data_IF_053523906551
#
_entry.id   IF_053523906551
#
_cell.length_a   1.000
_cell.length_b   1.000
_cell.length_c   1.000
_cell.angle_alpha   90.00
_cell.angle_beta   90.00
_cell.angle_gamma   90.00
#
_symmetry.space_group_name_H-M   'P 1'
#
loop_
_entity.id
_entity.type
_entity.pdbx_description
1 polymer ?
#
# COMPACT_ATOMS: atom_id res chain seq x y z
N UNK A 1 0.33 -19.06 6.18
CA UNK A 1 1.56 -18.63 7.60
C UNK A 1 1.30 -17.09 7.12
N UNK A 2 2.03 -16.59 8.12
CA UNK A 2 1.81 -15.01 7.98
C UNK A 2 3.42 -14.50 8.83
N UNK A 3 3.85 -13.21 8.51
CA UNK A 3 4.89 -12.59 9.57
C UNK A 3 4.34 -11.43 9.61
N UNK A 4 4.66 -10.72 10.73
CA UNK A 4 3.99 -9.62 11.82
C UNK A 4 5.44 -8.84 11.79
N UNK A 5 5.13 -8.02 11.31
CA UNK A 5 6.16 -6.84 11.55
C UNK A 5 5.98 -5.53 11.93
N UNK A 6 6.76 -4.62 12.22
CA UNK A 6 6.64 -2.88 12.16
C UNK A 6 6.21 -2.62 11.41
N UNK A 7 5.34 -0.86 11.19
CA UNK A 7 4.91 -0.19 12.46
C UNK A 7 4.01 -0.36 12.61
N UNK A 8 3.03 -1.43 12.60
CA UNK A 8 1.81 -1.67 13.18
C UNK A 8 1.02 -3.12 12.94
N UNK A 9 0.76 -3.53 13.93
CA UNK A 9 -0.29 -4.68 14.25
C UNK A 9 -1.21 -4.83 15.00
N UNK A 10 -2.89 -4.70 13.93
CA UNK A 10 -4.03 -4.53 15.36
C UNK A 10 -4.05 -5.92 15.89
N UNK A 11 -5.09 -5.41 16.95
CA UNK A 11 -5.77 -6.19 17.81
C UNK A 11 -6.41 -7.34 16.75
N UNK A 12 -7.20 -7.22 16.10
CA UNK A 12 -8.08 -7.74 15.05
C UNK A 12 -7.40 -8.95 14.24
N UNK A 13 -6.14 -8.43 13.97
CA UNK A 13 -5.13 -9.18 12.79
C UNK A 13 -4.39 -10.70 13.81
N UNK A 14 -4.36 -9.91 15.33
CA UNK A 14 -3.55 -11.23 16.64
C UNK A 14 -4.88 -12.21 16.82
N UNK A 15 -6.45 -11.66 17.12
CA UNK A 15 -7.73 -12.30 17.09
C UNK A 15 -7.43 -13.64 15.92
N UNK A 16 -7.38 -13.10 15.13
CA UNK A 16 -7.74 -13.69 13.60
C UNK A 16 -6.72 -14.60 13.42
N UNK A 17 -5.40 -14.58 13.97
CA UNK A 17 -4.72 -15.30 13.57
C UNK A 17 -4.67 -16.85 15.10
N UNK A 18 -4.78 -16.09 15.91
CA UNK A 18 -4.67 -16.70 17.18
C UNK A 18 -6.43 -18.12 17.02
N UNK A 19 -7.09 -17.68 16.74
CA UNK A 19 -9.08 -18.01 16.91
C UNK A 19 -8.82 -19.17 15.47
N UNK A 20 -7.63 -19.01 14.43
CA UNK A 20 -8.03 -20.00 13.44
C UNK A 20 -6.70 -20.67 13.08
N UNK A 21 -5.90 -20.47 14.25
CA UNK A 21 -4.77 -21.49 14.50
C UNK A 21 -3.51 -21.34 13.39
N UNK A 22 -3.33 -20.04 12.86
CA UNK A 22 -2.60 -19.74 11.67
C UNK A 22 -1.67 -19.94 12.05
N UNK A 23 -0.71 -20.24 11.11
CA UNK A 23 1.25 -20.21 11.81
C UNK A 23 1.60 -18.99 11.40
N UNK A 24 2.63 -18.64 12.21
CA UNK A 24 3.32 -17.35 12.64
C UNK A 24 4.88 -17.28 12.88
N UNK A 25 5.73 -16.37 12.07
CA UNK A 25 6.87 -16.32 12.40
C UNK A 25 7.45 -15.83 13.77
N UNK A 26 7.99 -17.13 14.18
CA UNK A 26 8.58 -15.80 15.63
C UNK A 26 10.09 -15.03 15.01
N UNK A 27 9.19 -14.01 15.54
CA UNK A 27 9.71 -12.57 15.72
C UNK A 27 9.79 -11.65 17.17
N UNK A 28 10.08 -10.81 17.13
CA UNK A 28 9.85 -9.44 18.05
C UNK A 28 8.52 -9.11 18.13
N UNK A 29 7.83 -8.79 16.75
CA UNK A 29 6.19 -9.18 17.12
C UNK A 29 5.60 -9.66 17.05
N UNK A 30 5.91 -11.41 17.09
CA UNK A 30 4.76 -11.94 16.98
C UNK A 30 5.06 -12.99 18.66
N UNK A 31 6.72 -12.20 19.41
CA UNK A 31 6.36 -12.30 20.82
C UNK A 31 6.01 -11.44 22.24
N UNK A 32 5.43 -10.27 21.29
CA UNK A 32 5.02 -9.03 21.96
C UNK A 32 3.69 -9.33 21.89
N UNK A 33 2.96 -9.93 20.62
CA UNK A 33 1.53 -9.69 20.17
C UNK A 33 0.84 -11.16 20.74
N UNK A 34 1.14 -12.35 20.13
CA UNK A 34 0.78 -13.23 19.86
C UNK A 34 1.01 -14.06 21.36
N UNK A 35 -0.36 -14.33 22.37
CA UNK A 35 -0.51 -15.06 23.56
C UNK A 35 -0.45 -16.82 23.50
N UNK A 36 -1.80 -16.57 22.37
CA UNK A 36 -1.91 -18.01 22.36
C UNK A 36 -2.38 -18.43 20.85
N UNK A 37 -0.57 -18.25 20.08
CA UNK A 37 -1.06 -18.52 18.86
C UNK A 37 -0.07 -20.07 18.13
N UNK A 38 -0.16 -20.30 17.39
CA UNK A 38 0.85 -21.38 16.74
C UNK A 38 2.43 -20.51 15.81
N UNK A 39 3.07 -19.77 16.97
CA UNK A 39 4.15 -19.34 16.59
C UNK A 39 5.62 -20.61 16.17
N UNK A 40 5.77 -20.32 15.31
CA UNK A 40 6.87 -20.98 14.59
C UNK A 40 8.39 -20.63 14.44
N UNK A 41 9.51 -21.29 14.37
CA UNK A 41 10.89 -21.03 14.76
C UNK A 41 11.03 -20.61 13.17
N UNK A 42 11.98 -20.04 12.60
CA UNK A 42 12.68 -20.17 11.36
C UNK A 42 12.77 -21.66 10.38
N UNK A 43 12.83 -22.25 11.13
CA UNK A 43 12.89 -23.45 10.56
C UNK A 43 11.87 -24.11 10.37
N UNK A 44 10.59 -24.09 11.08
CA UNK A 44 9.51 -24.83 11.20
C UNK A 44 8.83 -24.09 10.42
N UNK A 45 8.54 -22.55 10.12
CA UNK A 45 7.93 -21.67 9.14
C UNK A 45 8.35 -21.97 7.77
N UNK A 46 10.01 -22.30 7.99
CA UNK A 46 10.58 -22.46 5.82
C UNK A 46 9.94 -23.91 6.11
N UNK A 47 9.23 -25.00 6.32
CA UNK A 47 9.19 -26.46 6.36
C UNK A 47 7.86 -25.96 6.29
N UNK A 48 6.94 -24.81 6.61
CA UNK A 48 5.42 -25.25 6.86
C UNK A 48 5.29 -24.28 4.94
N UNK A 49 5.91 -23.16 4.73
CA UNK A 49 5.73 -22.36 3.40
C UNK A 49 6.34 -23.25 2.60
N UNK A 50 6.94 -24.53 2.65
CA UNK A 50 7.34 -25.18 1.11
C UNK A 50 5.92 -26.44 1.12
N UNK A 51 5.13 -26.80 1.83
CA UNK A 51 4.41 -27.16 1.91
C UNK A 51 2.67 -26.32 1.43
N UNK A 52 2.18 -24.64 2.06
CA UNK A 52 1.31 -24.29 2.15
C UNK A 52 1.30 -23.58 0.62
N UNK A 53 2.46 -22.74 0.16
CA UNK A 53 3.13 -21.79 -0.88
C UNK A 53 2.39 -20.75 -0.36
N UNK A 54 1.90 -20.32 0.45
CA UNK A 54 1.16 -19.30 1.29
C UNK A 54 1.66 -18.30 1.88
N UNK A 55 1.83 -17.52 1.32
CA UNK A 55 2.58 -16.36 2.61
C UNK A 55 1.73 -14.96 2.81
N UNK A 56 1.80 -14.59 4.08
CA UNK A 56 1.36 -13.21 4.12
C UNK A 56 2.71 -12.43 5.10
N UNK A 57 2.37 -11.36 4.67
CA UNK A 57 2.96 -10.00 5.80
C UNK A 57 2.00 -8.80 6.08
N UNK A 58 2.35 -8.46 7.09
CA UNK A 58 1.44 -7.08 7.24
C UNK A 58 2.26 -6.00 7.19
N UNK A 59 3.64 -6.11 6.84
CA UNK A 59 4.74 -5.03 6.63
C UNK A 59 5.67 -5.67 5.76
N UNK A 60 5.86 -4.26 4.97
CA UNK A 60 7.62 -4.85 3.93
C UNK A 60 8.59 -5.15 4.73
N UNK A 61 8.94 -4.55 5.66
CA UNK A 61 9.81 -4.74 6.88
C UNK A 61 10.59 -6.41 6.94
N UNK A 62 9.33 -7.12 6.58
CA UNK A 62 9.23 -8.69 6.52
C UNK A 62 10.43 -9.21 5.27
N UNK A 63 10.17 -8.45 4.47
CA UNK A 63 10.96 -9.01 2.68
C UNK A 63 12.31 -9.56 3.55
N UNK A 64 13.30 -8.19 4.28
CA UNK A 64 14.56 -9.34 4.45
C UNK A 64 14.71 -10.51 5.07
N UNK A 65 13.93 -10.65 6.00
CA UNK A 65 13.65 -11.99 6.57
C UNK A 65 14.13 -13.04 5.17
N UNK A 66 12.37 -12.67 4.16
CA UNK A 66 12.03 -13.71 3.37
C UNK A 66 13.42 -13.79 2.41
N UNK A 67 14.19 -12.54 1.99
CA UNK A 67 15.03 -12.99 1.04
C UNK A 67 16.02 -13.71 1.74
N UNK A 68 16.33 -13.40 2.77
CA UNK A 68 17.54 -14.43 3.95
C UNK A 68 16.92 -16.16 3.98
N UNK A 69 15.58 -16.27 3.93
CA UNK A 69 15.38 -17.36 4.39
C UNK A 69 14.52 -18.39 3.61
N UNK A 70 14.34 -18.06 2.86
CA UNK A 70 13.25 -19.09 1.97
C UNK A 70 14.01 -19.34 0.61
N UNK A 71 14.12 -20.21 0.36
CA UNK A 71 14.56 -20.97 -0.55
C UNK A 71 13.51 -21.43 -2.14
N UNK A 72 12.96 -19.91 -2.61
CA UNK A 72 12.44 -20.26 -3.76
C UNK A 72 12.85 -19.20 -4.74
N UNK A 73 13.94 -19.67 -5.53
CA UNK A 73 14.15 -18.66 -6.18
C UNK A 73 12.79 -17.91 -7.29
N UNK A 74 12.42 -18.72 -7.44
CA UNK A 74 10.97 -17.98 -8.59
C UNK A 74 9.90 -17.11 -8.18
N UNK A 75 9.86 -17.33 -6.53
CA UNK A 75 9.07 -16.55 -5.86
C UNK A 75 9.67 -15.16 -5.51
N UNK A 76 11.26 -15.03 -4.83
CA UNK A 76 11.97 -14.16 -4.24
C UNK A 76 12.68 -13.11 -5.49
N UNK A 77 12.44 -13.70 -7.02
CA UNK A 77 12.10 -13.14 -8.41
C UNK A 77 10.94 -12.30 -8.70
N UNK A 78 10.30 -13.28 -8.59
CA UNK A 78 8.85 -12.45 -8.53
C UNK A 78 8.83 -10.83 -7.80
N UNK A 79 9.23 -11.54 -6.52
CA UNK A 79 8.89 -10.10 -5.64
C UNK A 79 9.77 -8.43 -6.01
N UNK A 80 11.24 -9.54 -6.29
CA UNK A 80 11.95 -8.11 -6.93
C UNK A 80 11.52 -7.79 -7.86
N UNK A 81 10.90 -8.22 -8.94
CA UNK A 81 10.51 -7.78 -10.05
C UNK A 81 9.47 -6.77 -9.71
N UNK A 82 8.82 -6.91 -9.10
CA UNK A 82 6.99 -5.90 -8.82
C UNK A 82 7.43 -4.70 -7.63
N UNK A 83 8.35 -4.98 -7.31
CA UNK A 83 9.23 -3.94 -6.43
C UNK A 83 9.90 -3.03 -6.74
N UNK A 84 10.51 -3.39 -7.98
CA UNK A 84 11.41 -2.69 -8.83
C UNK A 84 10.09 -1.75 -10.37
N UNK A 85 10.49 -0.38 -9.44
CA UNK A 85 9.50 0.41 -10.29
C UNK A 85 9.47 0.35 -11.93
N UNK A 86 11.01 0.55 -11.86
CA UNK A 86 11.23 0.39 -13.59
C UNK A 86 11.35 -0.78 -13.81
N UNK A 87 12.03 -2.44 -13.17
CA UNK A 87 11.43 -3.46 -13.96
C UNK A 87 10.05 -3.75 -14.49
N UNK A 88 9.27 -3.56 -12.87
CA UNK A 88 7.43 -3.16 -13.36
C UNK A 88 7.00 -2.56 -14.43
N UNK A 89 7.35 -1.51 -14.44
CA UNK A 89 7.18 -0.69 -15.87
C UNK A 89 7.38 -1.25 -17.40
N UNK A 90 8.87 -2.02 -16.80
CA UNK A 90 9.06 -2.85 -18.37
C UNK A 90 8.57 -3.81 -18.50
N UNK A 91 7.80 -4.99 -17.82
CA UNK A 91 6.55 -5.69 -18.29
C UNK A 91 5.30 -5.08 -18.28
N UNK A 92 4.91 -4.03 -18.10
CA UNK A 92 3.83 -3.68 -18.41
C UNK A 92 4.21 -2.78 -19.42
N UNK A 93 4.34 -2.66 -20.50
CA UNK A 93 5.16 -2.21 -21.88
C UNK A 93 3.94 -3.08 -22.70
N UNK A 94 4.21 -4.00 -22.84
CA UNK A 94 3.00 -4.57 -23.29
C UNK A 94 1.53 -4.22 -23.37
N UNK A 95 1.16 -3.83 -22.20
CA UNK A 95 -0.16 -3.61 -21.80
C UNK A 95 -0.36 -2.20 -22.21
N UNK A 96 0.91 -1.33 -22.31
CA UNK A 96 0.82 0.03 -22.22
C UNK A 96 2.16 0.17 -22.85
N UNK A 97 1.86 0.47 -24.43
CA UNK A 97 3.24 0.40 -25.20
C UNK A 97 3.82 2.02 -25.22
N UNK A 98 2.87 3.05 -25.40
CA UNK A 98 3.34 3.85 -25.27
C UNK A 98 2.95 5.28 -24.46
N UNK A 99 3.38 4.52 -23.35
CA UNK A 99 3.33 5.27 -21.77
C UNK A 99 5.31 5.12 -21.64
N UNK A 100 5.05 6.63 -21.42
CA UNK A 100 6.26 7.33 -21.43
C UNK A 100 7.19 6.63 -20.13
N UNK A 101 8.57 5.71 -20.13
CA UNK A 101 9.30 5.83 -18.82
C UNK A 101 10.61 5.76 -19.10
N UNK A 102 11.79 6.41 -18.25
CA UNK A 102 13.26 6.36 -18.47
C UNK A 102 13.95 6.25 -17.07
N UNK A 103 14.77 5.14 -17.18
CA UNK A 103 15.12 4.91 -15.88
C UNK A 103 16.70 5.49 -15.78
N UNK A 104 17.33 6.39 -15.22
CA UNK A 104 18.20 7.32 -14.85
C UNK A 104 18.87 7.23 -14.07
N UNK A 105 20.39 6.87 -13.88
CA UNK A 105 21.11 7.53 -11.78
C UNK A 105 21.42 8.98 -11.96
N UNK A 106 21.49 8.94 -11.30
CA UNK A 106 21.86 10.76 -10.66
C UNK A 106 22.32 12.30 -11.70
N UNK A 107 23.92 11.26 -12.37
CA UNK A 107 24.66 11.81 -12.83
C UNK A 107 24.22 11.58 -14.31
N UNK A 108 23.44 11.03 -14.95
CA UNK A 108 22.56 10.92 -15.67
C UNK A 108 21.53 11.98 -16.25
N UNK A 109 20.91 11.82 -15.22
CA UNK A 109 19.61 13.35 -15.09
C UNK A 109 20.21 14.25 -15.01
N UNK A 110 21.55 14.74 -14.61
CA UNK A 110 21.79 16.11 -14.61
C UNK A 110 22.30 16.10 -16.07
N UNK A 111 22.37 15.15 -16.99
CA UNK A 111 23.03 15.28 -18.09
C UNK A 111 21.97 14.74 -19.11
N UNK A 112 20.38 14.66 -19.15
CA UNK A 112 19.89 14.27 -19.90
C UNK A 112 19.71 15.50 -20.78
N UNK A 113 19.04 14.71 -22.00
CA UNK A 113 18.29 15.78 -23.13
C UNK A 113 16.88 15.84 -22.35
N UNK A 114 16.64 17.00 -22.18
CA UNK A 114 15.38 17.11 -21.05
C UNK A 114 14.10 17.29 -22.66
N UNK A 115 14.37 17.48 -23.76
CA UNK A 115 13.90 17.28 -24.93
C UNK A 115 12.93 15.75 -25.46
N UNK A 116 14.04 15.09 -24.24
CA UNK A 116 13.34 13.57 -24.70
C UNK A 116 12.76 13.69 -23.65
N UNK A 117 12.06 14.25 -23.08
CA UNK A 117 11.46 13.86 -21.71
C UNK A 117 9.69 14.28 -21.95
N UNK A 118 8.49 13.80 -21.75
CA UNK A 118 7.41 14.34 -21.70
C UNK A 118 6.79 14.68 -20.50
N UNK A 119 6.05 16.00 -20.50
CA UNK A 119 5.55 16.44 -19.47
C UNK A 119 4.53 16.43 -19.39
N UNK A 120 3.98 16.94 -18.03
CA UNK A 120 4.42 16.46 -16.89
C UNK A 120 4.83 15.54 -16.90
N UNK A 121 5.59 14.78 -15.79
CA UNK A 121 6.57 13.79 -15.53
C UNK A 121 6.80 13.75 -13.77
N UNK A 122 6.77 12.73 -13.76
CA UNK A 122 7.44 12.09 -12.16
C UNK A 122 8.23 11.78 -12.12
N UNK A 123 9.21 11.90 -11.31
CA UNK A 123 10.78 11.54 -10.49
C UNK A 123 10.70 11.14 -9.57
N UNK A 124 10.71 9.70 -9.40
CA UNK A 124 11.12 8.58 -8.24
C UNK A 124 12.21 7.82 -8.17
N UNK A 125 12.29 7.54 -7.04
CA UNK A 125 13.14 6.27 -6.92
C UNK A 125 13.19 5.24 -7.63
N UNK A 126 13.83 3.69 -8.10
CA UNK A 126 13.18 2.91 -8.83
C UNK A 126 13.05 1.95 -7.43
N UNK A 127 13.71 1.71 -6.65
CA UNK A 127 13.53 1.17 -5.22
C UNK A 127 13.01 2.78 -3.77
N UNK A 128 12.09 2.22 -3.40
CA UNK A 128 11.48 3.11 -2.15
C UNK A 128 10.45 3.26 -1.95
N UNK A 129 9.87 3.70 -0.50
CA UNK A 129 8.35 3.92 -0.57
C UNK A 129 8.39 5.08 0.56
N UNK A 130 7.05 5.15 0.67
CA UNK A 130 6.77 7.05 1.92
C UNK A 130 6.91 8.11 0.99
N UNK A 131 6.67 7.91 -0.35
CA UNK A 131 6.80 9.13 -1.07
C UNK A 131 8.05 9.71 -1.49
N UNK A 132 9.04 9.34 -0.71
CA UNK A 132 10.05 9.82 -0.06
C UNK A 132 10.93 10.16 -1.58
N UNK A 133 11.46 11.62 -1.96
CA UNK A 133 12.13 11.78 -3.39
C UNK A 133 11.31 11.86 -5.04
N UNK A 134 9.79 11.70 -4.53
CA UNK A 134 8.87 12.28 -5.29
C UNK A 134 8.98 13.56 -5.73
N UNK A 135 8.92 13.83 -7.35
CA UNK A 135 8.66 15.16 -7.78
C UNK A 135 7.60 15.07 -9.09
N UNK A 136 6.58 15.69 -9.05
CA UNK A 136 5.78 15.97 -9.76
C UNK A 136 6.40 17.31 -10.58
N UNK A 137 6.86 16.86 -11.65
CA UNK A 137 7.70 18.05 -12.86
C UNK A 137 6.72 18.47 -14.21
N UNK A 138 6.26 19.94 -14.23
CA UNK A 138 5.65 20.72 -15.30
C UNK A 138 6.69 20.73 -16.35
N UNK A 139 7.80 20.89 -16.19
CA UNK A 139 8.45 21.85 -17.43
C UNK A 139 9.71 21.32 -17.06
N UNK A 140 10.93 21.97 -17.71
CA UNK A 140 12.35 22.08 -17.80
C UNK A 140 12.94 22.66 -16.75
N UNK A 141 12.40 23.78 -16.39
CA UNK A 141 12.85 24.34 -15.47
C UNK A 141 12.93 23.37 -13.77
N UNK A 142 11.52 23.31 -13.69
CA UNK A 142 10.86 22.62 -12.46
C UNK A 142 11.82 20.81 -12.49
N UNK A 143 11.93 20.57 -13.71
CA UNK A 143 13.27 19.16 -13.46
C UNK A 143 14.51 19.47 -13.27
N UNK A 144 14.61 20.68 -13.69
CA UNK A 144 16.07 21.18 -13.39
C UNK A 144 16.35 21.09 -11.65
N UNK A 145 15.19 21.87 -11.36
CA UNK A 145 14.86 21.96 -9.86
C UNK A 145 14.92 20.88 -9.00
N UNK A 146 14.18 19.81 -9.33
CA UNK A 146 14.23 18.56 -8.84
C UNK A 146 15.49 17.71 -8.81
N UNK A 147 15.87 17.74 -9.60
CA UNK A 147 17.89 17.10 -9.65
C UNK A 147 18.34 18.00 -8.81
N UNK A 148 18.42 18.92 -9.12
CA UNK A 148 19.13 19.65 -7.90
C UNK A 148 19.09 19.96 -6.15
N UNK A 149 17.77 19.26 -6.20
CA UNK A 149 17.63 19.61 -4.85
C UNK A 149 18.10 18.05 -4.23
N UNK A 150 17.58 16.69 -5.16
CA UNK A 150 17.81 15.09 -5.00
C UNK A 150 19.36 14.93 -4.69
N UNK A 151 20.35 16.09 -5.53
CA UNK A 151 22.04 16.06 -5.69
C UNK A 151 22.08 16.38 -4.02
N UNK A 152 21.95 17.58 -3.64
CA UNK A 152 21.69 18.47 -2.11
C UNK A 152 21.58 17.68 -1.44
N UNK A 153 20.27 16.66 -1.34
CA UNK A 153 19.93 15.64 -0.23
C UNK A 153 21.14 14.63 -0.19
N UNK A 154 22.08 14.19 -1.10
CA UNK A 154 22.77 13.16 -1.69
C UNK A 154 24.00 14.06 -0.59
N UNK A 155 24.63 15.45 -1.23
CA UNK A 155 25.53 15.87 -0.35
C UNK A 155 25.25 16.23 1.52
N UNK A 156 23.73 16.30 1.61
CA UNK A 156 23.45 16.45 3.13
C UNK A 156 23.48 14.98 4.18
N UNK A 157 23.51 13.77 3.18
CA UNK A 157 23.17 12.36 3.99
C UNK A 157 25.08 12.45 4.19
N UNK A 158 26.13 13.41 3.85
CA UNK A 158 27.15 13.14 4.16
C UNK A 158 28.15 11.99 4.22
N UNK A 159 29.43 12.19 4.76
CA UNK A 159 30.23 11.03 4.15
C UNK A 159 30.00 9.13 4.39
N UNK A 160 28.36 9.23 4.84
CA UNK A 160 27.87 7.97 5.34
C UNK A 160 27.42 7.45 3.81
N UNK A 161 27.34 8.05 2.63
CA UNK A 161 26.85 7.39 1.52
C UNK A 161 27.92 7.69 0.81
N UNK A 162 29.11 6.44 0.57
CA UNK A 162 29.97 6.37 -0.42
C UNK A 162 29.46 7.29 -1.89
N UNK A 163 30.30 8.09 -2.81
CA UNK A 163 29.79 8.12 -3.84
C UNK A 163 29.88 7.08 -5.13
N UNK A 164 30.03 6.23 -4.93
CA UNK A 164 30.07 4.99 -5.87
C UNK A 164 28.08 4.45 -5.05
N UNK A 165 27.68 5.16 -4.09
CA UNK A 165 25.78 4.44 -3.87
C UNK A 165 25.34 5.60 -4.26
N UNK A 166 25.90 6.76 -4.39
CA UNK A 166 25.05 7.87 -4.94
C UNK A 166 25.30 7.54 -6.94
N UNK A 167 26.06 7.23 -7.42
CA UNK A 167 26.22 6.89 -8.72
C UNK A 167 25.04 5.52 -9.10
N UNK A 168 25.43 4.97 -7.65
CA UNK A 168 24.36 3.94 -8.48
C UNK A 168 22.82 3.81 -7.79
N UNK A 169 22.43 4.87 -7.12
CA UNK A 169 20.53 5.39 -6.77
C UNK A 169 20.43 5.50 -8.45
N UNK A 170 18.96 4.52 -8.89
CA UNK A 170 18.30 4.69 -9.73
C UNK A 170 16.88 5.68 -9.65
N UNK A 171 16.78 6.29 -10.49
CA UNK A 171 15.46 6.61 -10.79
C UNK A 171 14.55 6.72 -12.38
N UNK A 172 13.46 6.47 -11.27
CA UNK A 172 12.33 6.43 -12.83
C UNK A 172 12.09 7.68 -13.02
N UNK A 173 11.92 8.18 -14.45
CA UNK A 173 11.22 9.43 -14.70
C UNK A 173 9.91 8.86 -15.38
N UNK A 174 8.78 9.30 -15.79
CA UNK A 174 7.97 8.30 -16.00
C UNK A 174 6.84 9.71 -16.05
N UNK A 175 5.69 9.77 -17.67
CA UNK A 175 4.76 10.50 -17.83
C UNK A 175 3.52 10.82 -16.90
N UNK A 176 3.05 11.83 -16.10
CA UNK A 176 2.34 11.91 -15.04
C UNK A 176 0.88 11.22 -15.67
N UNK A 177 1.16 10.01 -14.41
CA UNK A 177 -0.94 9.31 -14.88
C UNK A 177 -1.73 10.26 -14.30
N UNK A 178 -2.57 10.44 -15.10
CA UNK A 178 -3.52 11.41 -15.09
C UNK A 178 -4.60 10.58 -14.45
N UNK A 179 -5.68 11.11 -12.88
CA UNK A 179 -6.88 10.40 -13.10
C UNK A 179 -6.53 10.28 -11.41
N UNK A 180 -7.86 9.89 -10.57
CA UNK A 180 -8.31 9.72 -9.40
C UNK A 180 -7.56 8.50 -9.39
N UNK A 181 -6.85 8.18 -7.81
CA UNK A 181 -6.12 6.98 -7.45
C UNK A 181 -6.73 6.55 -6.47
N UNK A 182 -6.59 5.02 -7.02
CA UNK A 182 -7.27 3.77 -5.93
C UNK A 182 -6.25 2.68 -5.37
N UNK A 183 -6.57 2.37 -4.37
CA UNK A 183 -5.70 1.25 -4.02
C UNK A 183 -6.68 0.06 -3.90
N UNK A 184 -5.96 -0.92 -4.45
CA UNK A 184 -6.73 -2.65 -4.25
C UNK A 184 -5.82 -3.39 -3.89
N UNK A 185 -6.25 -4.08 -2.58
CA UNK A 185 -6.03 -5.23 -2.23
C UNK A 185 -6.67 -6.59 -3.08
N UNK A 186 -5.53 -7.23 -3.62
CA UNK A 186 -5.93 -8.50 -4.66
C UNK A 186 -4.35 -9.67 -3.64
N UNK A 187 -5.04 -10.84 -4.68
CA UNK A 187 -4.12 -11.93 -4.81
C UNK A 187 -4.19 -12.81 -6.09
N UNK A 188 -3.52 -13.12 -6.45
CA UNK A 188 -3.41 -14.25 -7.18
C UNK A 188 -3.70 -15.29 -6.60
N UNK A 189 -4.59 -16.23 -6.88
CA UNK A 189 -4.59 -17.91 -6.42
C UNK A 189 -4.08 -19.12 -6.99
N UNK A 190 -4.25 -20.31 -6.71
CA UNK A 190 -3.15 -21.28 -6.81
C UNK A 190 -3.07 -21.48 -8.37
N UNK A 191 -3.97 -21.08 -8.86
CA UNK A 191 -4.06 -21.11 -10.56
C UNK A 191 -3.86 -20.25 -11.34
N UNK A 192 -3.36 -19.02 -10.64
CA UNK A 192 -2.57 -17.67 -10.84
C UNK A 192 -4.05 -16.90 -11.68
N UNK A 193 -5.36 -16.95 -11.03
CA UNK A 193 -6.47 -16.53 -11.54
C UNK A 193 -6.70 -14.93 -10.74
N UNK A 194 -6.86 -13.67 -10.62
CA UNK A 194 -6.68 -12.80 -9.62
C UNK A 194 -7.52 -12.63 -9.26
N UNK A 195 -7.81 -12.49 -7.30
CA UNK A 195 -9.11 -12.56 -6.89
C UNK A 195 -8.85 -10.87 -6.73
N UNK A 196 -9.85 -9.93 -6.49
CA UNK A 196 -9.63 -8.64 -5.92
C UNK A 196 -10.66 -8.65 -4.78
N UNK A 197 -10.29 -8.29 -3.65
CA UNK A 197 -10.82 -8.19 -1.74
C UNK A 197 -11.97 -6.60 -1.87
N UNK A 198 -10.17 -5.75 -1.80
CA UNK A 198 -10.90 -4.41 -2.07
C UNK A 198 -10.59 -3.29 -3.14
N UNK A 199 -11.55 -2.35 -3.16
CA UNK A 199 -10.74 -1.43 -4.00
C UNK A 199 -10.95 -0.28 -3.19
N UNK A 200 -10.24 0.31 -2.61
CA UNK A 200 -10.10 1.86 -2.15
C UNK A 200 -10.53 3.11 -3.36
N UNK A 201 -11.01 3.97 -2.90
CA UNK A 201 -10.71 5.53 -3.43
C UNK A 201 -9.65 5.90 -2.47
N UNK A 202 -8.84 6.59 -3.09
CA UNK A 202 -7.73 7.77 -2.19
C UNK A 202 -8.13 9.02 -2.38
N UNK A 203 -8.87 9.48 -1.66
CA UNK A 203 -9.03 10.81 -1.55
C UNK A 203 -7.63 11.83 -1.33
N UNK A 204 -7.39 12.54 -2.07
CA UNK A 204 -6.74 14.08 -1.66
C UNK A 204 -7.47 15.17 -1.89
N UNK A 205 -6.96 16.08 -0.73
CA UNK A 205 -7.28 17.77 -0.99
C UNK A 205 -7.27 18.01 -1.93
N UNK A 206 -6.61 18.22 -2.75
CA UNK A 206 -6.01 18.85 -3.79
C UNK A 206 -4.60 18.36 -4.73
N UNK A 207 -4.30 18.46 -6.04
CA UNK A 207 -2.75 18.26 -6.63
C UNK A 207 -1.69 18.22 -5.47
N UNK A 208 -1.73 18.80 -5.15
CA UNK A 208 -0.34 18.93 -3.88
C UNK A 208 0.07 17.92 -2.79
N UNK A 209 -1.18 17.35 -2.51
CA UNK A 209 -1.61 16.56 -1.38
C UNK A 209 -0.96 14.88 -1.59
N UNK A 210 -0.04 14.48 -0.89
CA UNK A 210 0.47 12.91 -1.24
C UNK A 210 0.26 12.45 0.17
N UNK A 211 -0.86 13.02 1.12
CA UNK A 211 -1.10 12.32 1.91
C UNK A 211 -1.99 10.89 2.19
N UNK A 212 -1.52 9.75 3.03
CA UNK A 212 -2.47 8.99 3.17
C UNK A 212 -3.81 8.93 4.45
N UNK A 213 -4.31 9.92 3.99
CA UNK A 213 -5.64 10.39 5.01
C UNK A 213 -6.61 9.81 4.77
N UNK A 214 -7.29 9.59 3.54
CA UNK A 214 -8.52 9.04 3.52
C UNK A 214 -8.86 8.02 2.15
N UNK A 215 -9.31 6.94 2.55
CA UNK A 215 -9.74 6.03 2.02
C UNK A 215 -10.94 5.66 1.87
N UNK A 216 -12.02 5.66 0.76
CA UNK A 216 -13.19 5.04 1.08
C UNK A 216 -13.74 3.85 -0.09
N UNK A 217 -14.76 3.19 0.00
CA UNK A 217 -14.91 2.35 -0.68
C UNK A 217 -16.64 1.92 0.02
N UNK A 218 -17.27 1.75 -1.54
CA UNK A 218 -18.36 1.40 -1.48
C UNK A 218 -19.21 0.39 -2.35
N UNK A 219 -20.33 -0.21 -2.98
CA UNK A 219 -20.67 -0.91 -3.82
C UNK A 219 -20.39 -0.27 -5.30
N UNK A 220 -20.26 1.07 -5.23
CA UNK A 220 -20.45 1.75 -6.77
C UNK A 220 -19.22 2.10 -7.28
N UNK A 221 -18.21 1.81 -6.38
CA UNK A 221 -16.46 1.43 -7.01
C UNK A 221 -16.37 0.17 -7.01
N UNK A 222 -16.81 -0.82 -6.45
CA UNK A 222 -16.88 -2.22 -7.06
C UNK A 222 -17.79 -2.12 -8.44
N UNK A 223 -18.75 -1.90 -8.69
CA UNK A 223 -19.51 -2.36 -9.80
C UNK A 223 -18.67 -1.49 -11.09
N UNK A 224 -18.36 -0.41 -10.63
CA UNK A 224 -17.56 0.52 -11.64
C UNK A 224 -15.79 0.07 -11.76
N UNK A 225 -15.37 -0.49 -11.25
CA UNK A 225 -13.68 -0.59 -11.11
C UNK A 225 -13.21 -2.26 -11.28
N UNK A 226 -13.99 -3.01 -10.73
CA UNK A 226 -13.54 -4.39 -10.48
C UNK A 226 -13.05 -4.99 -11.96
N UNK A 227 -14.24 -4.70 -12.95
CA UNK A 227 -13.91 -5.30 -14.05
C UNK A 227 -12.69 -4.69 -15.23
N UNK A 228 -12.12 -3.22 -15.34
CA UNK A 228 -10.95 -2.69 -15.43
C UNK A 228 -9.84 -2.82 -14.93
N UNK A 229 -9.48 -3.07 -13.33
CA UNK A 229 -8.84 -3.77 -12.72
C UNK A 229 -8.60 -4.82 -12.61
N UNK A 230 -9.25 -6.02 -12.66
CA UNK A 230 -9.67 -7.51 -13.13
C UNK A 230 -8.54 -7.46 -14.55
N UNK A 231 -9.12 -6.85 -15.89
CA UNK A 231 -8.33 -6.75 -16.51
C UNK A 231 -7.22 -6.83 -16.97
N UNK A 232 -6.72 -5.69 -15.93
CA UNK A 232 -5.32 -5.26 -16.04
C UNK A 232 -4.26 -6.19 -15.33
N UNK A 233 -5.07 -6.85 -13.82
CA UNK A 233 -4.70 -8.12 -13.29
C UNK A 233 -3.95 -9.12 -13.96
N UNK A 234 -5.39 -9.62 -15.09
CA UNK A 234 -5.15 -10.75 -15.81
C UNK A 234 -3.55 -11.18 -17.07
N UNK A 235 -4.06 -9.69 -17.82
CA UNK A 235 -2.95 -9.41 -18.46
C UNK A 235 -1.67 -9.16 -17.91
N UNK A 236 -1.67 -8.62 -16.98
CA UNK A 236 0.03 -8.60 -16.10
C UNK A 236 0.24 -10.17 -15.54
N UNK A 237 -1.02 -11.20 -15.36
CA UNK A 237 -0.36 -12.50 -14.77
C UNK A 237 0.28 -13.54 -16.28
N UNK A 238 -0.57 -13.22 -17.54
CA UNK A 238 0.19 -13.50 -18.35
C UNK A 238 1.56 -13.33 -18.98
N UNK A 239 2.44 -12.73 -18.03
CA UNK A 239 3.40 -11.58 -17.78
C UNK A 239 4.23 -12.67 -17.42
N UNK A 240 3.50 -12.72 -15.71
CA UNK A 240 4.30 -13.09 -14.40
C UNK A 240 3.99 -14.04 -14.23
N UNK A 241 3.35 -14.79 -14.01
CA UNK A 241 2.76 -16.42 -13.82
C UNK A 241 2.88 -16.52 -12.69
N UNK A 242 2.20 -15.29 -11.66
CA UNK A 242 2.29 -15.44 -10.31
C UNK A 242 1.37 -16.34 -9.97
N UNK A 243 1.56 -17.29 -8.74
CA UNK A 243 0.58 -17.57 -8.04
C UNK A 243 0.57 -17.99 -6.53
N UNK A 244 -0.76 -17.93 -5.69
CA UNK A 244 -0.22 -17.20 -4.18
C UNK A 244 0.01 -16.21 -3.56
N UNK A 245 0.00 -15.73 -4.62
CA UNK A 245 0.59 -14.30 -4.50
C UNK A 245 -0.22 -12.79 -3.85
N UNK A 246 -0.18 -12.66 -2.18
CA UNK A 246 -1.34 -11.44 -2.62
C UNK A 246 -0.43 -10.24 -2.17
N UNK A 247 -1.12 -9.23 -2.58
CA UNK A 247 -0.58 -7.63 -3.57
C UNK A 247 -1.07 -6.67 -2.97
N UNK A 248 -0.88 -5.60 -2.92
CA UNK A 248 -1.26 -4.38 -3.14
C UNK A 248 -1.25 -3.39 -4.02
N UNK A 249 -1.95 -2.83 -5.00
CA UNK A 249 -1.74 -2.63 -5.50
C UNK A 249 -2.36 -0.81 -5.93
N UNK A 250 -1.85 0.62 -6.53
CA UNK A 250 -1.95 1.50 -6.19
C UNK A 250 -2.19 1.91 -7.77
N UNK A 251 -3.04 1.82 -8.34
CA UNK A 251 -3.48 2.64 -9.54
C UNK A 251 -4.28 4.17 -9.77
N UNK A 252 -3.91 4.95 -11.11
CA UNK A 252 -4.83 6.00 -11.47
C UNK A 252 -5.73 5.49 -12.86
N UNK A 253 -6.78 6.26 -12.65
CA UNK A 253 -7.70 5.97 -13.39
C UNK A 253 -8.78 7.58 -13.98
N UNK A 254 -7.90 7.45 -15.79
CA UNK A 254 -8.23 8.60 -16.47
C UNK A 254 -9.99 8.28 -16.74
N UNK A 255 -10.52 7.88 -16.07
CA UNK A 255 -12.33 7.21 -16.99
C UNK A 255 -11.98 6.29 -18.03
N UNK A 256 -10.97 5.95 -18.59
CA UNK A 256 -10.88 5.09 -20.01
C UNK A 256 -9.75 3.75 -19.17
N UNK A 257 -8.53 4.24 -19.17
CA UNK A 257 -7.39 3.11 -18.63
C UNK A 257 -7.32 3.28 -17.43
N UNK A 258 -7.05 2.31 -16.39
CA UNK A 258 -6.27 1.97 -15.34
C UNK A 258 -4.60 1.76 -15.53
N UNK A 259 -4.06 2.79 -14.66
CA UNK A 259 -2.53 2.68 -14.90
C UNK A 259 -1.99 2.32 -13.51
N UNK A 260 -1.24 1.25 -13.37
CA UNK A 260 -0.71 0.97 -12.07
C UNK A 260 0.27 1.81 -11.49
N UNK A 261 0.87 2.42 -10.09
CA UNK A 261 1.60 3.38 -9.84
C UNK A 261 2.82 2.73 -9.57
N UNK A 262 2.16 1.62 -8.67
CA UNK A 262 3.14 0.65 -7.69
C UNK A 262 2.41 -0.66 -7.59
N UNK A 263 3.42 -1.74 -7.16
CA UNK A 263 3.07 -2.75 -6.26
C UNK A 263 3.63 -3.21 -4.79
N UNK A 264 2.73 -3.43 -3.90
CA UNK A 264 3.13 -4.24 -2.42
C UNK A 264 3.23 -5.39 -2.13
N UNK A 265 3.98 -6.26 -2.66
CA UNK A 265 4.10 -7.87 -3.04
C UNK A 265 3.89 -8.14 -0.96
N UNK A 266 3.12 -9.06 -1.16
CA UNK A 266 2.88 -10.35 -0.26
C UNK A 266 2.55 -9.18 1.20
N UNK A 267 1.56 -8.20 0.98
CA UNK A 267 0.89 -7.84 1.77
C UNK A 267 -0.27 -7.22 0.87
N UNK A 268 -1.64 -6.98 1.78
CA UNK A 268 -2.53 -5.90 1.65
C UNK A 268 -2.05 -4.50 2.28
N UNK A 269 -3.18 -3.90 1.61
CA UNK A 269 -2.81 -2.30 2.48
C UNK A 269 -2.42 -2.04 3.95
N UNK A 270 -1.24 -1.24 3.99
CA UNK A 270 -1.04 -0.98 5.68
C UNK A 270 -1.93 -0.09 6.76
N UNK A 271 -1.39 -0.51 7.99
CA UNK A 271 -2.04 0.39 8.99
C UNK A 271 -3.56 -0.40 9.39
N UNK A 272 -3.67 -1.66 8.68
CA UNK A 272 -5.21 -2.35 8.83
C UNK A 272 -6.21 -1.79 8.15
N UNK A 273 -6.04 -0.85 7.45
CA UNK A 273 -6.91 -0.23 6.27
C UNK A 273 -7.69 -1.37 5.44
N UNK A 274 -6.98 -2.67 5.05
CA UNK A 274 -7.53 -4.12 4.82
C UNK A 274 -8.48 -4.31 5.34
N UNK A 275 -8.52 -4.10 6.52
CA UNK A 275 -9.25 -4.42 7.91
C UNK A 275 -10.33 -4.09 7.96
N UNK A 276 -11.06 -2.88 7.03
CA UNK A 276 -12.34 -2.23 6.76
C UNK A 276 -12.75 -3.16 6.45
N UNK A 277 -12.83 -4.39 5.38
CA UNK A 277 -13.71 -5.23 4.66
C UNK A 277 -14.15 -6.27 5.42
N UNK A 278 -13.45 -6.38 7.05
CA UNK A 278 -14.24 -6.60 7.93
C UNK A 278 -15.66 -6.45 8.57
N UNK A 279 -15.31 -5.04 8.75
CA UNK A 279 -17.05 -4.12 8.83
C UNK A 279 -17.46 -4.16 7.96
N UNK A 280 -17.33 -4.65 6.49
CA UNK A 280 -18.09 -5.07 5.28
C UNK A 280 -19.24 -6.47 5.49
N UNK A 281 -18.17 -7.41 5.61
CA UNK A 281 -18.32 -9.43 5.29
C UNK A 281 -18.11 -9.97 6.15
N UNK A 282 -17.62 -9.49 7.67
CA UNK A 282 -17.95 -10.18 8.46
C UNK A 282 -16.70 -10.59 8.17
N UNK A 283 -15.34 -10.89 7.02
CA UNK A 283 -14.59 -11.97 6.52
C UNK A 283 -12.53 -11.05 6.25
N UNK A 284 -12.35 -11.80 7.42
CA UNK A 284 -10.55 -10.46 7.08
C UNK A 284 -10.08 -11.32 6.11
N UNK A 285 -9.57 -10.29 4.96
CA UNK A 285 -9.05 -10.28 3.72
C UNK A 285 -7.98 -11.77 3.59
N UNK A 286 -6.80 -11.22 4.42
CA UNK A 286 -5.60 -12.32 4.82
C UNK A 286 -6.43 -13.35 4.87
N UNK A 287 -7.64 -13.78 5.96
CA UNK A 287 -7.82 -15.61 5.77
C UNK A 287 -8.80 -15.74 4.61
N UNK A 288 -9.16 -14.57 3.49
CA UNK A 288 -9.49 -14.76 2.11
C UNK A 288 -8.61 -15.41 1.20
N UNK A 289 -7.43 -14.91 1.42
CA UNK A 289 -5.54 -15.56 0.92
C UNK A 289 -5.58 -16.54 1.39
N UNK A 290 -5.24 -16.85 2.67
CA UNK A 290 -4.59 -18.14 2.98
C UNK A 290 -5.69 -19.39 2.76
N UNK A 291 -6.98 -19.11 2.86
CA UNK A 291 -8.20 -20.31 2.78
C UNK A 291 -8.28 -20.65 0.89
N UNK A 292 -7.97 -19.58 0.72
CA UNK A 292 -8.70 -19.87 -1.01
C UNK A 292 -10.42 -19.92 -0.82
N UNK A 293 -10.89 -18.81 -0.48
CA UNK A 293 -12.30 -18.40 -0.02
C UNK A 293 -12.38 -17.34 0.52
N UNK A 294 -12.85 -16.38 -0.63
CA UNK A 294 -13.54 -15.12 -0.55
C UNK A 294 -14.97 -14.80 -0.40
N UNK A 295 -15.49 -13.52 -0.16
CA UNK A 295 -16.75 -13.31 0.03
C UNK A 295 -17.41 -13.03 -1.12
N UNK A 296 -18.21 -13.21 -2.17
CA UNK A 296 -18.63 -12.76 -3.28
C UNK A 296 -19.12 -11.43 -2.93
N UNK A 297 -18.69 -10.31 -4.47
CA UNK A 297 -19.19 -8.87 -4.50
C UNK A 297 -20.79 -8.55 -3.98
N UNK A 298 -21.77 -9.74 -4.50
CA UNK A 298 -22.80 -9.90 -4.19
C UNK A 298 -23.32 -10.27 -2.58
N UNK A 299 -22.23 -11.11 -1.78
CA UNK A 299 -22.43 -11.10 -0.73
C UNK A 299 -22.20 -10.27 0.83
N UNK A 300 -21.00 -9.36 0.26
CA UNK A 300 -19.95 -8.42 0.64
C UNK A 300 -21.09 -7.20 0.51
N UNK A 301 -21.41 -6.50 -0.39
CA UNK A 301 -22.59 -5.76 -0.18
C UNK A 301 -24.18 -5.95 -0.22
N UNK A 302 -24.51 -6.95 0.25
CA UNK A 302 -26.57 -7.37 0.52
C UNK A 302 -26.53 -6.85 1.86
N UNK A 303 -27.37 -5.70 1.71
CA UNK A 303 -28.25 -4.51 2.56
C UNK A 303 -26.78 -3.76 3.36
N UNK A 304 -25.71 -3.62 2.14
CA UNK A 304 -25.31 -2.26 2.21
C UNK A 304 -24.68 -1.02 1.12
N UNK A 305 -25.58 -1.56 0.36
CA UNK A 305 -25.78 -1.08 -1.12
C UNK A 305 -25.55 0.45 -1.13
N UNK A 306 -26.10 1.21 -0.01
CA UNK A 306 -26.39 2.68 0.14
C UNK A 306 -25.26 3.05 1.38
N UNK A 307 -24.27 2.05 1.98
CA UNK A 307 -23.54 2.97 2.72
C UNK A 307 -21.92 3.21 1.93
N UNK A 308 -21.21 3.57 2.11
CA UNK A 308 -19.95 3.86 2.25
C UNK A 308 -18.49 3.64 3.39
N UNK A 309 -18.10 3.26 3.45
CA UNK A 309 -17.29 3.01 4.43
C UNK A 309 -15.44 3.22 3.97
N UNK A 310 -15.19 4.47 5.51
CA UNK A 310 -14.10 5.25 5.08
C UNK A 310 -12.97 4.42 6.58
N UNK A 311 -12.07 4.29 5.72
CA UNK A 311 -10.59 4.20 6.75
C UNK A 311 -9.69 5.89 6.98
N UNK A 312 -9.49 6.31 8.32
CA UNK A 312 -9.01 7.83 8.01
C UNK A 312 -7.08 7.99 9.12
N UNK A 313 -6.54 7.94 8.03
CA UNK A 313 -5.30 7.82 8.83
C UNK A 313 -5.20 9.35 9.78
N UNK A 314 -5.09 9.37 10.88
CA UNK A 314 -4.88 11.08 11.75
C UNK A 314 -3.73 10.97 12.39
N UNK A 315 -2.76 12.04 11.68
CA UNK A 315 -1.24 12.55 12.04
C UNK A 315 -0.97 12.61 13.34
N UNK A 316 -0.61 12.58 13.98
CA UNK A 316 0.43 13.62 15.12
C UNK A 316 0.51 14.99 15.13
N UNK A 317 0.53 15.85 15.29
CA UNK A 317 1.08 16.92 15.33
C UNK A 317 2.29 17.52 16.00
N UNK A 318 3.46 17.48 15.45
CA UNK A 318 4.51 17.72 16.03
C UNK A 318 4.87 19.07 17.77
N UNK A 319 3.51 19.60 17.33
CA UNK A 319 3.11 20.38 18.72
C UNK A 319 2.60 19.30 19.68
N UNK A 320 2.15 18.13 19.55
CA UNK A 320 1.36 17.58 20.08
C UNK A 320 2.24 15.82 20.52
N UNK A 321 3.46 16.22 20.60
CA UNK A 321 4.12 15.38 20.92
C UNK A 321 4.56 14.95 22.60
N UNK A 322 4.39 13.99 22.86
CA UNK A 322 3.73 13.16 24.53
C UNK A 322 2.34 13.09 24.73
N UNK A 323 1.59 13.62 24.15
CA UNK A 323 0.16 13.56 23.91
C UNK A 323 -0.88 12.31 23.67
N UNK A 324 -1.81 12.21 23.83
CA UNK A 324 -2.28 11.21 23.55
C UNK A 324 -3.31 11.44 22.25
N UNK A 325 -4.34 10.75 21.71
CA UNK A 325 -5.40 10.70 20.95
C UNK A 325 -6.72 11.18 21.64
N UNK A 326 -7.65 12.23 21.87
CA UNK A 326 -8.78 12.18 22.42
C UNK A 326 -10.03 11.32 21.71
N UNK A 327 -10.00 9.97 21.70
CA UNK A 327 -10.94 8.93 21.10
C UNK A 327 -12.36 10.03 21.46
N UNK A 328 -12.83 10.18 22.38
CA UNK A 328 -13.91 10.40 22.94
C UNK A 328 -14.94 11.63 22.07
N UNK A 329 -13.29 12.70 21.79
CA UNK A 329 -14.06 13.46 21.06
C UNK A 329 -14.35 13.79 19.70
N UNK A 330 -13.66 12.69 19.46
CA UNK A 330 -13.43 12.39 18.05
C UNK A 330 -15.15 11.22 17.42
N UNK A 331 -14.92 10.62 18.45
CA UNK A 331 -16.48 9.72 18.15
C UNK A 331 -17.61 10.74 18.81
N UNK A 332 -17.56 11.83 19.30
CA UNK A 332 -18.26 12.76 19.32
C UNK A 332 -19.25 13.65 18.39
N UNK A 333 -17.79 14.11 17.39
CA UNK A 333 -17.73 15.26 16.77
C UNK A 333 -18.29 14.21 15.23
N UNK A 334 -18.01 12.78 15.09
CA UNK A 334 -17.99 12.06 13.90
C UNK A 334 -19.24 10.75 14.01
N UNK A 335 -20.07 10.44 13.46
CA UNK A 335 -21.13 10.20 13.47
C UNK A 335 -20.47 8.69 12.57
N UNK A 336 -21.22 7.26 12.89
CA UNK A 336 -20.91 6.18 12.23
C UNK A 336 -19.63 5.37 12.45
N UNK A 337 -18.95 6.10 13.56
CA UNK A 337 -17.36 5.03 13.60
C UNK A 337 -17.90 3.95 14.34
N UNK A 338 -17.20 3.27 13.41
CA UNK A 338 -17.15 1.39 13.79
C UNK A 338 -16.08 1.37 14.80
N UNK A 339 -14.64 1.88 14.40
CA UNK A 339 -13.65 1.66 15.26
C UNK A 339 -12.87 2.54 15.21
N UNK A 340 -11.62 2.78 16.28
CA UNK A 340 -10.63 3.76 16.37
C UNK A 340 -9.46 2.92 17.24
N UNK A 341 -8.32 3.21 16.45
CA UNK A 341 -6.97 2.23 16.53
C UNK A 341 -6.02 3.16 17.04
N UNK A 342 -5.48 3.22 18.17
CA UNK A 342 -4.18 3.98 18.33
C UNK A 342 -3.38 3.32 17.98
N UNK A 343 -1.89 3.89 17.49
CA UNK A 343 -0.85 3.60 17.04
C UNK A 343 0.45 3.70 18.03
N UNK A 344 0.76 2.75 18.76
CA UNK A 344 1.10 3.14 19.31
C UNK A 344 3.03 3.63 19.40
N UNK A 345 3.41 3.30 18.31
CA UNK A 345 4.83 3.18 17.07
C UNK A 345 4.73 4.77 16.79
N UNK A 346 4.93 5.87 17.55
CA UNK A 346 5.14 7.41 16.90
C UNK A 346 5.84 7.36 16.43
N UNK A 347 6.86 6.85 15.35
CA UNK A 347 7.68 6.80 14.57
C UNK A 347 7.20 6.86 13.09
N UNK A 348 6.19 6.72 12.97
CA UNK A 348 5.17 6.72 11.56
C UNK A 348 4.62 8.07 11.84
N UNK A 349 4.75 8.56 12.66
CA UNK A 349 3.95 10.38 12.75
C UNK A 349 2.35 10.20 12.85
N UNK A 350 1.96 8.88 13.08
CA UNK A 350 0.21 8.19 13.35
C UNK A 350 -0.02 8.27 14.51
N UNK A 351 -1.06 9.66 15.13
CA UNK A 351 -1.36 9.35 16.11
C UNK A 351 -2.75 7.90 16.15
N UNK A 352 -3.95 7.70 15.34
CA UNK A 352 -4.43 6.65 15.77
C UNK A 352 -5.20 6.18 13.89
N UNK A 353 -5.78 5.37 13.55
CA UNK A 353 -6.11 5.18 12.68
C UNK A 353 -8.06 4.73 13.08
N UNK A 354 -8.83 5.70 11.57
CA UNK A 354 -10.05 5.56 12.19
C UNK A 354 -11.29 4.90 11.13
N UNK A 355 -12.21 4.07 11.51
CA UNK A 355 -13.08 3.14 10.56
C UNK A 355 -14.25 3.90 10.87
N UNK A 356 -14.96 4.23 9.40
CA UNK A 356 -16.41 5.10 9.68
C UNK A 356 -17.26 4.70 8.31
N UNK A 357 -18.47 4.16 8.82
CA UNK A 357 -19.26 4.34 8.07
C UNK A 357 -20.36 5.74 7.94
N UNK A 358 -20.88 5.51 6.79
CA UNK A 358 -22.15 6.44 6.70
C UNK A 358 -23.20 6.41 5.44
N UNK A 359 -24.11 6.68 5.41
CA UNK A 359 -24.74 6.69 3.97
C UNK A 359 -24.25 7.65 2.75
N UNK A 360 -24.23 6.92 1.67
CA UNK A 360 -23.46 6.96 0.16
C UNK A 360 -24.16 8.47 -0.18
N UNK A 361 -25.43 8.52 0.48
CA UNK A 361 -26.48 10.33 0.13
C UNK A 361 -24.82 11.69 0.98
N UNK A 362 -24.30 11.24 1.69
CA UNK A 362 -23.53 12.03 2.97
C UNK A 362 -21.66 11.84 2.57
N UNK A 363 -21.57 11.54 1.68
CA UNK A 363 -20.21 10.98 1.42
C UNK A 363 -19.32 12.35 1.63
N UNK A 364 -19.71 13.46 1.44
CA UNK A 364 -19.06 14.25 1.91
C UNK A 364 -18.31 15.12 3.00
N UNK A 365 -19.44 14.32 3.75
CA UNK A 365 -19.15 14.09 5.88
C UNK A 365 -17.57 13.45 5.81
N UNK A 366 -17.68 13.02 5.13
CA UNK A 366 -16.34 12.00 5.55
C UNK A 366 -14.67 13.20 5.15
N UNK A 367 -15.00 13.93 4.40
CA UNK A 367 -14.02 15.00 3.48
C UNK A 367 -13.53 15.64 5.06
N UNK A 368 -14.46 15.70 5.95
CA UNK A 368 -14.08 16.64 6.72
C UNK A 368 -12.80 16.13 7.72
N UNK A 369 -12.55 14.76 7.29
CA UNK A 369 -11.91 13.79 8.08
C UNK A 369 -10.17 14.81 7.61
N UNK A 370 -10.13 14.68 6.29
CA UNK A 370 -8.82 15.23 5.81
C UNK A 370 -8.29 16.47 5.92
N UNK A 371 -9.26 17.24 7.04
CA UNK A 371 -9.08 19.19 7.32
C UNK A 371 -9.37 19.14 8.17
N UNK A 372 -9.31 17.76 9.33
CA UNK A 372 -9.63 17.95 10.97
C UNK A 372 -8.24 18.95 11.09
N UNK A 373 -7.88 19.27 12.35
CA UNK A 373 -7.17 19.43 13.10
C UNK A 373 -6.74 19.01 14.14
N UNK A 374 -5.76 18.34 13.94
CA UNK A 374 -5.52 17.34 15.18
C UNK A 374 -5.13 17.77 16.57
N UNK A 375 -4.61 18.84 16.73
CA UNK A 375 -4.59 19.95 17.89
C UNK A 375 -5.65 20.30 18.47
N UNK A 376 -7.43 19.85 18.03
CA UNK A 376 -8.14 19.67 19.08
C UNK A 376 -8.64 18.55 19.45
N UNK A 377 -7.53 17.06 19.25
CA UNK A 377 -8.05 15.85 19.15
C UNK A 377 -6.69 15.29 20.09
N UNK A 378 -6.10 15.79 20.40
CA UNK A 378 -4.98 15.41 21.49
C UNK A 378 -5.24 16.30 23.28
N UNK A 379 -5.15 15.07 24.17
CA UNK A 379 -4.67 15.54 25.70
C UNK A 379 -3.81 15.08 26.23
#
# INVERSE_FOLDING_TARGET
>A
MVILERPFVSDLMVETLEKNNIPVLKNEMSELRVSNGRVLTDNEFCEEYKKSRKLYTVSENALGWIYEHIDDKSFLDSISLVKDKAAFRSICRDIYPDFFFKELNINEMKNADVNSLVFPCVIKPSVGFLSKGVFVVHDEKEYQAAVDSLLNDFAKAGDGFPEFVVGKSRFLIEEYIRGEEYAVDTYYDENGTPVILNIFHHKFMDESDTSDRLYLTNKGLFDQYEEPFTHFLTSLNNTLHLKNFPMHIEFRYDGKKAVPIEINPLRFTGFCLNELQVFISGQHPMLSFLRGKHVSKAEMWQGRENYTYAFGVLEMPASADGKNFNEEKFRADFQGVLDVRRVPDRSAGVAATVFVRTETANILDLDRIMSLDMREYVI
#
